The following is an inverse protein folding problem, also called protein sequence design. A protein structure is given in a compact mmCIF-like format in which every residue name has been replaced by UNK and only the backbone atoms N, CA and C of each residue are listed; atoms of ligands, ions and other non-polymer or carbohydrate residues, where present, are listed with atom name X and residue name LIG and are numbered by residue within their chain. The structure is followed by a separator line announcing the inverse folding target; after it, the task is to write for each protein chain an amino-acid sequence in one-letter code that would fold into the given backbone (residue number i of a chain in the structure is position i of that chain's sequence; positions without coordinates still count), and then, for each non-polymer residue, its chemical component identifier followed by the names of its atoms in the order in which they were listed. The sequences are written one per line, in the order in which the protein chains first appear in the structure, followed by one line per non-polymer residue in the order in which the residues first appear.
data_IF_884039224057
#
_entry.id   IF_884039224057
#
_cell.length_a   1.000
_cell.length_b   1.000
_cell.length_c   1.000
_cell.angle_alpha   90.00
_cell.angle_beta   90.00
_cell.angle_gamma   90.00
#
_symmetry.space_group_name_H-M   'P 1'
#
loop_
_entity.id
_entity.type
_entity.pdbx_description
1 polymer ?
#
# COMPACT_ATOMS: atom_id res chain seq x y z
N UNK A 1 -9.98 -1.83 24.09
CA UNK A 1 -9.22 -2.92 23.58
C UNK A 1 -9.76 -3.17 22.34
N UNK A 2 -11.11 -3.71 22.07
CA UNK A 2 -11.42 -4.06 20.28
C UNK A 2 -11.19 -3.65 19.30
N UNK A 3 -11.62 -1.65 19.51
CA UNK A 3 -11.35 -0.83 18.14
C UNK A 3 -9.45 -0.55 17.92
N UNK A 4 -8.93 -1.19 18.92
CA UNK A 4 -7.03 -1.15 19.31
C UNK A 4 -6.73 -2.24 18.11
N UNK A 5 -7.30 -3.59 18.50
CA UNK A 5 -7.02 -4.81 17.62
C UNK A 5 -7.74 -4.53 16.30
N UNK A 6 -8.80 -4.37 16.15
CA UNK A 6 -9.24 -4.07 14.97
C UNK A 6 -8.58 -2.99 14.02
N UNK A 7 -7.71 -1.89 14.62
CA UNK A 7 -6.78 -1.13 14.28
C UNK A 7 -5.51 -1.87 13.51
N UNK A 8 -4.98 -2.65 14.75
CA UNK A 8 -4.02 -3.41 14.39
C UNK A 8 -4.07 -4.59 13.18
N UNK A 9 -5.27 -5.02 13.52
CA UNK A 9 -5.50 -6.37 12.30
C UNK A 9 -5.01 -5.47 10.92
N UNK A 10 -5.93 -4.25 11.06
CA UNK A 10 -6.37 -3.87 9.92
C UNK A 10 -4.74 -3.39 9.08
N UNK A 11 -3.68 -2.61 9.71
CA UNK A 11 -2.45 -2.63 9.17
C UNK A 11 -1.70 -3.65 9.14
N UNK A 12 -1.97 -4.43 9.61
CA UNK A 12 -1.32 -5.89 9.04
C UNK A 12 -1.72 -6.69 8.02
N UNK A 13 -3.34 -6.55 7.92
CA UNK A 13 -3.55 -7.23 6.54
C UNK A 13 -3.24 -6.12 5.53
N UNK A 14 -2.95 -5.22 5.46
CA UNK A 14 -2.78 -3.90 4.58
C UNK A 14 -0.67 -4.51 4.29
N UNK A 15 -0.30 -4.39 5.74
CA UNK A 15 1.41 -4.76 5.59
C UNK A 15 1.14 -6.40 4.57
N UNK A 16 0.64 -7.47 4.84
CA UNK A 16 0.28 -8.51 4.16
C UNK A 16 0.52 -8.39 2.87
N UNK A 17 -0.97 -7.55 2.26
CA UNK A 17 -0.90 -7.54 1.01
C UNK A 17 0.03 -6.96 -0.09
N UNK A 18 0.65 -5.84 0.91
CA UNK A 18 1.93 -5.09 0.45
C UNK A 18 2.82 -5.86 0.23
N UNK A 19 2.99 -6.86 1.22
CA UNK A 19 4.25 -8.13 1.09
C UNK A 19 4.31 -9.31 -0.05
N UNK A 20 2.79 -9.79 -0.04
CA UNK A 20 2.40 -10.16 -1.00
C UNK A 20 2.89 -10.09 -2.87
N UNK A 21 2.15 -8.76 -2.90
CA UNK A 21 2.46 -8.24 -4.23
C UNK A 21 4.34 -8.24 -4.69
N UNK A 22 5.21 -7.01 -3.10
CA UNK A 22 6.45 -7.04 -3.94
C UNK A 22 7.02 -8.32 -3.50
N UNK A 23 6.45 -9.86 -2.92
CA UNK A 23 7.54 -11.01 -3.31
C UNK A 23 7.28 -11.31 -4.28
N UNK A 24 6.45 -11.38 -5.39
CA UNK A 24 6.36 -11.62 -6.61
C UNK A 24 7.25 -11.19 -7.91
N UNK A 25 7.50 -9.47 -7.58
CA UNK A 25 9.05 -9.11 -8.04
C UNK A 25 10.19 -9.22 -7.48
N UNK A 26 10.23 -9.31 -5.74
CA UNK A 26 11.50 -9.75 -5.47
C UNK A 26 11.72 -11.08 -5.48
N UNK A 27 10.80 -11.67 -5.62
CA UNK A 27 11.67 -13.29 -6.27
C UNK A 27 12.35 -13.56 -8.04
N UNK A 28 11.40 -13.04 -8.56
CA UNK A 28 11.88 -12.45 -9.92
C UNK A 28 13.39 -11.50 -9.53
N UNK A 29 13.31 -10.67 -9.24
CA UNK A 29 14.42 -9.97 -9.21
C UNK A 29 16.09 -10.48 -8.66
N UNK A 30 15.63 -11.63 -7.57
CA UNK A 30 16.68 -12.05 -6.66
C UNK A 30 17.01 -12.94 -7.67
N UNK A 31 16.25 -14.17 -8.53
CA UNK A 31 16.86 -14.94 -9.52
C UNK A 31 17.63 -14.23 -10.85
N UNK A 32 17.73 -13.08 -10.86
CA UNK A 32 17.93 -12.26 -11.35
C UNK A 32 19.55 -11.92 -11.48
N UNK A 33 19.91 -11.83 -9.83
CA UNK A 33 21.17 -11.23 -9.20
C UNK A 33 20.55 -9.63 -9.32
N UNK A 34 19.76 -9.09 -9.15
CA UNK A 34 19.57 -7.99 -9.26
C UNK A 34 19.06 -7.33 -7.54
N UNK A 35 18.77 -8.41 -7.08
CA UNK A 35 19.00 -8.30 -5.52
C UNK A 35 19.58 -9.42 -4.68
N UNK A 36 20.68 -8.84 -3.48
CA UNK A 36 21.51 -9.48 -3.71
C UNK A 36 20.82 -10.39 -1.99
N UNK A 37 21.08 -11.26 -1.31
CA UNK A 37 20.41 -12.44 -0.36
C UNK A 37 19.86 -11.91 0.93
N UNK A 38 21.20 -10.82 1.28
CA UNK A 38 20.61 -10.63 2.97
C UNK A 38 19.59 -9.47 2.48
N UNK A 39 19.24 -8.82 1.90
CA UNK A 39 17.73 -8.12 1.13
C UNK A 39 16.36 -9.58 0.88
N UNK A 40 16.57 -10.45 0.41
CA UNK A 40 15.85 -11.34 0.52
C UNK A 40 15.44 -11.69 1.94
N UNK A 41 16.45 -12.68 2.46
CA UNK A 41 16.68 -12.77 3.60
C UNK A 41 15.99 -11.85 4.50
N UNK A 42 15.81 -11.06 4.59
CA UNK A 42 15.37 -9.54 5.46
C UNK A 42 13.92 -9.84 5.40
N UNK A 43 13.80 -9.52 3.90
CA UNK A 43 12.35 -9.81 3.64
C UNK A 43 11.87 -10.70 3.92
N UNK A 44 12.29 -12.00 3.91
CA UNK A 44 11.39 -13.66 4.16
C UNK A 44 11.14 -12.87 5.98
N UNK A 45 12.51 -12.77 6.76
CA UNK A 45 12.17 -12.78 7.96
C UNK A 45 10.99 -11.45 8.16
N UNK A 46 10.72 -10.56 7.80
CA UNK A 46 9.78 -9.87 7.67
C UNK A 46 8.81 -10.49 7.46
N UNK A 47 8.59 -11.08 6.65
CA UNK A 47 7.15 -11.84 6.33
C UNK A 47 6.55 -13.23 7.24
N UNK A 48 7.57 -13.34 7.77
CA UNK A 48 7.39 -14.54 9.10
C UNK A 48 7.02 -13.91 10.53
N UNK A 49 7.45 -12.70 10.43
CA UNK A 49 7.23 -11.44 11.63
C UNK A 49 5.95 -11.25 12.07
N UNK A 50 5.48 -11.13 10.74
CA UNK A 50 3.95 -10.26 10.02
C UNK A 50 2.94 -11.64 10.12
N UNK A 51 3.69 -12.95 10.32
CA UNK A 51 2.91 -14.08 10.59
C UNK A 51 2.11 -14.68 11.57
N UNK A 52 3.46 -14.54 12.79
CA UNK A 52 3.62 -14.79 14.16
C UNK A 52 2.36 -13.41 14.54
N UNK A 53 2.42 -12.14 14.32
CA UNK A 53 1.54 -10.92 14.35
C UNK A 53 0.36 -10.94 14.59
N UNK A 54 -0.19 -11.71 13.02
CA UNK A 54 -1.43 -12.38 12.92
C UNK A 54 -2.02 -13.58 14.07
N UNK A 55 -0.97 -14.25 14.12
CA UNK A 55 -1.48 -15.42 15.07
C UNK A 55 -1.83 -15.09 16.38
N UNK A 56 -1.50 -13.85 16.59
CA UNK A 56 -1.03 -13.38 17.86
C UNK A 56 -2.66 -12.76 17.94
N UNK A 57 -2.46 -11.71 17.45
CA UNK A 57 -3.87 -10.95 16.62
C UNK A 57 -5.08 -11.80 17.06
N UNK A 58 -4.95 -13.37 16.59
CA UNK A 58 -5.48 -14.01 16.60
C UNK A 58 -5.86 -14.50 17.89
N UNK A 59 -5.26 -15.10 18.60
CA UNK A 59 -5.46 -15.49 20.01
C UNK A 59 -5.89 -14.79 20.62
N UNK A 60 -5.34 -13.37 20.92
CA UNK A 60 -6.20 -12.17 21.20
C UNK A 60 -7.79 -11.61 21.23
N UNK A 61 -8.06 -11.93 20.13
CA UNK A 61 -9.17 -11.77 19.34
C UNK A 61 -10.24 -13.05 19.88
N UNK A 62 -9.98 -14.18 20.23
CA UNK A 62 -10.36 -15.42 20.86
C UNK A 62 -10.29 -15.54 22.28
N UNK A 63 -9.35 -15.22 22.82
CA UNK A 63 -9.79 -14.45 24.55
C UNK A 63 -10.21 -13.11 24.57
N UNK A 64 -10.49 -12.32 24.02
CA UNK A 64 -11.58 -10.97 23.96
C UNK A 64 -13.28 -11.78 24.01
N UNK A 65 -13.25 -12.62 22.57
CA UNK A 65 -14.76 -13.06 22.61
C UNK A 65 -14.55 -14.40 21.72
N UNK A 66 -15.34 -15.34 21.95
CA UNK A 66 -14.89 -16.88 21.34
C UNK A 66 -15.76 -16.25 19.76
N UNK A 67 -14.73 -16.88 19.17
CA UNK A 67 -15.74 -17.08 17.64
C UNK A 67 -15.44 -15.78 17.07
N UNK A 68 -15.12 -14.36 17.41
CA UNK A 68 -15.08 -13.48 16.97
C UNK A 68 -13.93 -13.02 15.57
N UNK A 69 -12.91 -13.66 15.89
CA UNK A 69 -11.62 -13.81 14.70
C UNK A 69 -12.03 -13.96 13.70
N UNK A 70 -13.22 -14.34 12.97
CA UNK A 70 -13.11 -14.53 11.36
C UNK A 70 -13.90 -13.51 11.59
N UNK A 71 -14.48 -12.65 12.00
CA UNK A 71 -15.60 -11.32 11.56
C UNK A 71 -14.36 -9.91 11.86
N UNK A 72 -13.19 -10.74 12.84
CA UNK A 72 -12.40 -9.46 13.02
C UNK A 72 -11.92 -9.11 11.74
N UNK A 73 -11.08 -10.31 11.65
CA UNK A 73 -9.92 -10.35 10.17
C UNK A 73 -11.03 -9.88 8.76
N UNK A 74 -11.97 -10.25 8.35
CA UNK A 74 -13.16 -9.71 7.63
C UNK A 74 -13.26 -8.03 7.57
N UNK A 75 -13.85 -7.52 9.11
CA UNK A 75 -13.62 -6.17 8.64
C UNK A 75 -12.82 -4.94 8.56
N UNK A 76 -11.43 -6.34 9.40
CA UNK A 76 -9.97 -5.70 8.85
C UNK A 76 -9.16 -5.19 7.58
N UNK A 77 -9.93 -6.48 6.75
CA UNK A 77 -9.73 -6.48 5.18
C UNK A 77 -10.34 -5.20 4.51
N UNK A 78 -11.23 -5.09 5.03
CA UNK A 78 -12.92 -4.05 4.46
C UNK A 78 -12.40 -2.39 4.99
N UNK A 79 -11.82 -2.19 6.22
CA UNK A 79 -11.02 -1.20 6.84
C UNK A 79 -9.58 -0.76 5.77
N UNK A 80 -8.99 -2.07 5.94
CA UNK A 80 -7.43 -1.96 4.84
C UNK A 80 -7.66 -1.68 3.59
N UNK A 81 -9.05 -1.85 2.65
CA UNK A 81 -9.36 -1.34 1.77
C UNK A 81 -9.71 0.01 1.66
N UNK A 82 -10.80 0.18 2.57
CA UNK A 82 -11.40 1.31 2.55
C UNK A 82 -10.35 2.57 2.50
N UNK A 83 -9.35 2.32 3.22
CA UNK A 83 -8.32 3.18 3.56
C UNK A 83 -7.27 3.86 2.77
N UNK A 84 -7.25 2.65 1.87
CA UNK A 84 -6.19 2.54 0.57
C UNK A 84 -6.99 3.35 -0.59
N UNK A 85 -8.40 2.71 -0.65
CA UNK A 85 -9.51 3.94 -1.54
C UNK A 85 -9.48 5.20 -1.21
N UNK A 86 -9.51 5.19 -0.17
CA UNK A 86 -9.78 6.78 0.59
C UNK A 86 -8.24 7.74 0.76
N UNK A 87 -7.16 7.32 0.62
CA UNK A 87 -5.77 8.02 0.36
C UNK A 87 -5.62 8.12 -0.86
N UNK A 88 -6.33 7.70 -1.79
CA UNK A 88 -5.89 7.60 -3.22
C UNK A 88 -7.11 9.11 -3.97
N UNK A 89 -8.45 8.74 -3.43
CA UNK A 89 -9.68 9.60 -3.53
C UNK A 89 -8.77 11.56 -3.20
N UNK A 90 -8.26 11.37 -2.18
CA UNK A 90 -7.72 12.73 -1.11
C UNK A 90 -6.08 12.69 -1.92
N UNK A 91 -5.67 12.30 -2.33
CA UNK A 91 -4.32 12.88 -3.21
C UNK A 91 -4.47 12.94 -5.04
N UNK A 92 -5.96 12.65 -5.08
CA UNK A 92 -6.31 13.18 -6.54
C UNK A 92 -6.32 14.69 -6.95
N UNK A 93 -6.70 15.21 -6.08
CA UNK A 93 -7.14 16.73 -6.47
C UNK A 93 -5.53 17.51 -6.50
N UNK A 94 -4.57 16.82 -5.95
CA UNK A 94 -3.51 18.05 -5.63
C UNK A 94 -2.91 17.45 -6.94
N UNK A 95 -2.94 16.06 -7.34
CA UNK A 95 -2.32 15.51 -8.74
C UNK A 95 -3.12 16.27 -9.85
N UNK A 96 -4.35 15.88 -10.19
CA UNK A 96 -4.90 17.52 -11.00
C UNK A 96 -4.84 18.41 -10.80
N UNK A 97 -4.55 19.39 -9.73
CA UNK A 97 -3.90 20.71 -10.26
C UNK A 97 -2.33 20.96 -10.50
N UNK A 98 -1.39 19.59 -10.39
CA UNK A 98 0.17 19.90 -10.67
C UNK A 98 -0.46 19.47 -12.26
N UNK A 99 -0.83 18.59 -12.91
CA UNK A 99 -1.72 18.12 -14.47
C UNK A 99 -1.82 18.98 -15.14
N UNK A 100 -2.13 20.06 -14.69
CA UNK A 100 -3.35 21.35 -15.46
C UNK A 100 -2.32 22.26 -15.33
N UNK A 101 -1.38 22.48 -14.71
CA UNK A 101 -0.17 23.45 -14.56
C UNK A 101 0.54 23.21 -15.29
N UNK A 102 1.57 21.80 -14.91
CA UNK A 102 2.48 21.34 -16.74
C UNK A 102 1.26 21.71 -18.04
N UNK A 103 -0.05 21.00 -18.09
CA UNK A 103 -0.73 21.21 -19.19
C UNK A 103 -0.79 23.06 -19.52
N UNK A 104 -0.54 23.64 -18.86
CA UNK A 104 -0.69 25.10 -19.47
C UNK A 104 0.17 25.76 -19.67
N UNK A 105 1.42 25.55 -18.53
CA UNK A 105 2.66 26.27 -19.02
C UNK A 105 3.34 25.34 -20.55
N UNK A 106 3.09 24.35 -20.75
CA UNK A 106 3.45 23.84 -21.85
C UNK A 106 2.34 24.29 -23.38
N UNK A 107 1.20 24.37 -23.23
CA UNK A 107 0.20 25.15 -24.23
C UNK A 107 0.78 26.72 -24.09
N UNK A 108 1.32 27.35 -23.19
CA UNK A 108 1.74 28.41 -23.43
C UNK A 108 2.84 28.82 -24.12
N UNK A 109 4.04 27.70 -24.00
CA UNK A 109 5.44 27.62 -24.97
C UNK A 109 5.42 27.49 -26.11
N UNK A 110 4.36 26.02 -26.29
CA UNK A 110 3.70 26.12 -27.78
C UNK A 110 3.23 27.53 -28.51
N UNK A 111 2.35 27.62 -27.98
CA UNK A 111 1.86 29.12 -28.65
C UNK A 111 3.03 29.81 -28.86
N UNK A 112 3.60 30.33 -28.00
CA UNK A 112 4.63 31.02 -28.23
C UNK A 112 5.46 30.92 -29.16
N UNK A 113 6.33 30.03 -29.80
CA UNK A 113 7.00 29.48 -30.55
C UNK A 113 6.34 29.44 -32.10
N UNK A 114 4.85 28.94 -31.75
CA UNK A 114 4.45 28.95 -33.44
C UNK A 114 4.12 30.36 -33.86
N UNK A 115 3.88 31.82 -32.70
CA UNK A 115 3.78 33.03 -33.15
C UNK A 115 5.38 33.48 -33.21
N UNK A 116 6.26 32.91 -32.74
CA UNK A 116 7.90 33.40 -32.97
C UNK A 116 8.41 32.75 -34.71
N UNK A 117 7.51 32.00 -34.95
CA UNK A 117 7.96 31.56 -36.48
C UNK A 117 7.32 32.59 -37.90
N UNK A 118 6.20 33.02 -37.75
CA UNK A 118 5.41 33.97 -38.10
C UNK A 118 5.92 35.78 -38.70
N UNK A 119 7.04 35.56 -37.85
CA UNK A 119 7.91 37.14 -38.04
C UNK A 119 8.79 37.29 -38.44
#
# INVERSE_FOLDING_TARGET
MKAAILKWAAEDIRQMIRMNDSKQYLTVLHQRGSVGDDIWKRFTMSEKFLQLELEDIRREAEAIHPNWTQQLFQTASEIAQNEGLRKRINEFPAQQQEYRQAFEALRENSIKELTSEKN
#
